data_IF_227628131087
#
_entry.id   IF_227628131087
#
_cell.length_a   1.000
_cell.length_b   1.000
_cell.length_c   1.000
_cell.angle_alpha   90.00
_cell.angle_beta   90.00
_cell.angle_gamma   90.00
#
_symmetry.space_group_name_H-M   'P 1'
#
loop_
_entity.id
_entity.type
_entity.pdbx_description
1 polymer ?
#
# COMPACT_ATOMS: atom_id res chain seq x y z
N UNK A 1 17.65 25.46 -92.09
CA UNK A 1 18.34 26.00 -90.07
C UNK A 1 18.31 27.13 -91.10
N UNK A 2 17.45 27.77 -90.23
CA UNK A 2 16.88 28.33 -89.24
C UNK A 2 18.28 28.83 -88.14
N UNK A 3 18.43 30.10 -89.24
CA UNK A 3 18.30 31.74 -87.92
C UNK A 3 17.97 31.50 -86.62
N UNK A 4 18.95 32.57 -85.95
CA UNK A 4 19.00 33.94 -84.68
C UNK A 4 18.47 32.84 -83.11
N UNK A 5 19.29 33.08 -82.29
CA UNK A 5 20.00 33.92 -81.56
C UNK A 5 19.54 34.54 -80.19
N UNK A 6 19.97 34.17 -79.12
CA UNK A 6 20.66 34.69 -77.53
C UNK A 6 19.02 35.81 -77.22
N UNK A 7 19.99 35.76 -75.96
CA UNK A 7 19.19 35.17 -74.42
C UNK A 7 18.42 36.17 -72.97
N UNK A 8 18.05 35.17 -72.24
CA UNK A 8 17.58 35.90 -71.24
C UNK A 8 17.55 35.10 -69.99
N UNK A 9 18.69 35.67 -69.05
CA UNK A 9 18.85 35.42 -67.18
C UNK A 9 18.21 34.21 -66.64
N UNK A 10 18.86 34.34 -65.65
CA UNK A 10 18.22 33.83 -64.38
C UNK A 10 17.78 32.63 -63.73
N UNK A 11 18.01 31.92 -63.32
CA UNK A 11 17.59 31.52 -61.61
C UNK A 11 18.56 30.52 -60.96
N UNK A 12 19.36 30.99 -60.12
CA UNK A 12 20.00 30.00 -59.51
C UNK A 12 18.78 29.00 -58.04
N UNK A 13 19.12 27.79 -58.28
CA UNK A 13 18.08 27.00 -57.47
C UNK A 13 18.92 26.85 -56.09
N UNK A 14 18.24 26.82 -55.35
CA UNK A 14 18.45 26.88 -53.78
C UNK A 14 18.75 25.22 -53.40
N UNK A 15 19.60 25.03 -52.56
CA UNK A 15 20.62 23.57 -52.21
C UNK A 15 19.24 23.03 -51.46
N UNK A 16 19.63 21.75 -51.64
CA UNK A 16 18.56 20.63 -50.93
C UNK A 16 18.16 20.80 -50.05
N UNK A 17 16.75 20.93 -49.54
CA UNK A 17 15.82 20.54 -48.12
C UNK A 17 16.37 19.30 -47.13
N UNK A 18 17.38 19.31 -46.17
CA UNK A 18 17.38 18.43 -45.37
C UNK A 18 15.95 17.74 -44.93
N UNK A 19 15.54 16.74 -45.14
CA UNK A 19 14.83 15.84 -44.98
C UNK A 19 14.74 16.23 -42.85
N UNK A 20 13.50 16.18 -42.46
CA UNK A 20 13.58 16.18 -41.08
C UNK A 20 13.68 15.24 -40.46
N UNK A 21 14.83 14.60 -39.70
CA UNK A 21 14.98 13.28 -39.10
C UNK A 21 13.55 12.96 -38.55
N UNK A 22 13.09 12.41 -38.05
CA UNK A 22 11.75 11.82 -37.59
C UNK A 22 12.44 11.44 -35.99
N UNK A 23 12.49 12.68 -35.44
CA UNK A 23 12.50 12.04 -33.79
C UNK A 23 11.75 10.56 -33.26
N UNK A 24 12.49 9.91 -32.85
CA UNK A 24 11.89 8.61 -32.50
C UNK A 24 11.01 9.01 -31.52
N UNK A 25 9.89 9.23 -31.14
CA UNK A 25 9.06 9.00 -29.86
C UNK A 25 9.26 7.89 -29.31
N UNK A 26 10.37 8.37 -28.16
CA UNK A 26 10.41 7.18 -27.31
C UNK A 26 9.48 7.01 -26.82
N UNK A 27 8.14 5.86 -26.54
CA UNK A 27 7.29 5.69 -25.95
C UNK A 27 7.34 5.90 -24.69
N UNK A 28 6.90 6.59 -23.91
CA UNK A 28 6.42 6.83 -22.52
C UNK A 28 6.49 5.47 -21.39
N UNK A 29 7.67 5.32 -20.88
CA UNK A 29 7.97 4.18 -20.23
C UNK A 29 6.65 3.06 -19.74
N UNK A 30 6.25 2.43 -20.14
CA UNK A 30 5.65 1.56 -19.74
C UNK A 30 5.96 1.43 -18.58
N UNK A 31 5.52 1.71 -17.60
CA UNK A 31 4.77 1.43 -16.20
C UNK A 31 5.42 -0.33 -15.80
N UNK A 32 7.07 -0.48 -16.03
CA UNK A 32 6.69 -2.23 -15.59
C UNK A 32 5.87 -2.63 -14.64
N UNK A 33 5.37 -3.60 -14.48
CA UNK A 33 4.23 -4.20 -13.80
C UNK A 33 5.06 -4.51 -12.35
N UNK A 34 3.99 -3.66 -11.96
CA UNK A 34 3.72 -2.86 -10.71
C UNK A 34 4.98 -3.58 -9.21
N UNK A 35 6.21 -2.55 -8.92
CA UNK A 35 6.83 -2.54 -7.94
C UNK A 35 5.64 -2.72 -6.59
N UNK A 36 5.40 -3.36 -5.97
CA UNK A 36 4.93 -3.63 -4.75
C UNK A 36 4.69 -2.25 -3.84
N UNK A 37 3.52 -1.43 -4.16
CA UNK A 37 4.23 -0.30 -2.61
C UNK A 37 4.16 -0.71 -1.25
N UNK A 38 5.23 -0.32 -0.96
CA UNK A 38 5.18 -0.53 0.71
C UNK A 38 4.99 0.41 1.35
N UNK A 39 4.18 0.16 2.48
CA UNK A 39 3.46 -1.24 2.62
C UNK A 39 2.65 -1.55 1.57
N UNK A 40 2.70 -3.03 1.54
CA UNK A 40 1.41 -4.02 1.16
C UNK A 40 1.03 -5.02 1.60
N UNK A 41 -0.54 -5.23 1.89
CA UNK A 41 -1.17 -6.28 2.81
C UNK A 41 -2.19 -6.57 1.86
N UNK A 42 -2.53 -8.16 1.33
CA UNK A 42 -3.98 -8.48 1.20
C UNK A 42 -4.23 -9.74 1.96
N UNK A 43 -4.96 -9.99 2.58
CA UNK A 43 -5.24 -10.87 3.83
C UNK A 43 -6.70 -11.08 3.80
N UNK A 44 -6.87 -12.33 3.53
CA UNK A 44 -8.16 -12.99 4.44
C UNK A 44 -8.16 -13.21 5.91
N UNK A 45 -9.47 -13.26 6.49
CA UNK A 45 -9.55 -13.86 7.64
C UNK A 45 -10.94 -14.11 8.29
N UNK A 46 -10.73 -15.16 8.80
CA UNK A 46 -11.68 -15.50 10.21
C UNK A 46 -11.75 -15.19 11.06
N UNK A 47 -13.22 -14.61 11.86
CA UNK A 47 -13.89 -14.16 13.10
C UNK A 47 -13.41 -15.73 13.42
N UNK A 48 -12.34 -15.74 14.74
CA UNK A 48 -11.88 -16.63 15.89
C UNK A 48 -12.34 -16.11 17.75
N UNK A 49 -12.36 -15.20 18.06
CA UNK A 49 -12.78 -14.73 19.36
C UNK A 49 -13.33 -12.92 18.89
N UNK A 50 -14.20 -12.70 19.53
CA UNK A 50 -14.76 -11.29 20.18
C UNK A 50 -14.34 -11.10 21.53
N UNK A 51 -14.05 -9.68 21.76
CA UNK A 51 -14.41 -9.13 23.00
C UNK A 51 -14.82 -7.70 22.61
N UNK A 52 -15.14 -6.92 23.34
CA UNK A 52 -15.55 -5.77 23.61
C UNK A 52 -14.86 -4.94 23.30
N UNK A 53 -14.90 -3.97 21.50
CA UNK A 53 -14.35 -3.26 20.78
C UNK A 53 -12.94 -4.14 20.06
N UNK A 54 -12.62 -5.28 20.92
CA UNK A 54 -11.37 -6.05 20.13
C UNK A 54 -12.31 -7.51 19.42
N UNK A 55 -11.70 -7.35 18.10
CA UNK A 55 -11.98 -8.77 16.83
C UNK A 55 -10.34 -9.61 16.56
N UNK A 56 -10.89 -10.58 16.77
CA UNK A 56 -9.20 -11.16 16.64
C UNK A 56 -9.97 -12.36 15.36
N UNK A 57 -8.76 -11.87 14.31
CA UNK A 57 -8.91 -13.05 12.74
C UNK A 57 -7.95 -14.21 13.36
N UNK A 58 -8.09 -14.89 12.65
CA UNK A 58 -7.09 -15.78 12.43
C UNK A 58 -7.09 -15.38 10.28
N UNK A 59 -5.60 -15.89 10.16
CA UNK A 59 -5.68 -15.35 8.85
C UNK A 59 -4.06 -16.44 8.47
N UNK A 60 -4.12 -16.72 7.38
CA UNK A 60 -2.85 -17.77 6.62
C UNK A 60 -1.82 -17.85 7.16
N UNK A 61 -1.29 -16.48 7.89
CA UNK A 61 -0.32 -15.90 7.95
C UNK A 61 0.34 -15.68 9.84
N UNK A 62 -0.74 -15.53 10.39
CA UNK A 62 -0.90 -15.47 11.83
C UNK A 62 -2.40 -14.87 12.68
N UNK A 63 -2.14 -13.92 13.30
CA UNK A 63 -3.20 -13.63 14.20
C UNK A 63 -3.24 -11.76 13.23
N UNK A 64 -4.03 -11.22 12.77
CA UNK A 64 -4.72 -9.78 12.55
C UNK A 64 -5.67 -9.28 14.15
N UNK A 65 -5.70 -8.66 14.68
CA UNK A 65 -6.59 -7.93 15.72
C UNK A 65 -7.20 -6.64 15.23
N UNK A 66 -8.49 -6.11 15.16
CA UNK A 66 -8.75 -5.13 15.08
C UNK A 66 -9.70 -4.75 16.34
N UNK A 67 -9.03 -3.24 16.45
CA UNK A 67 -10.21 -2.40 17.84
C UNK A 67 -10.49 -1.71 17.61
N UNK A 68 -11.68 -1.27 18.42
CA UNK A 68 -12.64 0.11 18.01
C UNK A 68 -13.52 0.18 18.88
N UNK A 69 -13.80 1.50 19.32
CA UNK A 69 -14.69 1.97 20.35
C UNK A 69 -15.60 2.09 19.89
N UNK A 70 -15.75 2.70 18.85
CA UNK A 70 -17.03 3.01 17.71
C UNK A 70 -17.73 1.91 17.00
N UNK A 71 -16.67 1.06 16.40
CA UNK A 71 -17.51 0.12 15.60
C UNK A 71 -16.73 -1.30 16.38
N UNK A 72 -17.15 -2.46 15.69
CA UNK A 72 -16.85 -3.90 15.52
C UNK A 72 -17.90 -4.23 16.75
N UNK A 73 -18.62 -3.98 17.36
CA UNK A 73 -19.83 -4.22 18.33
C UNK A 73 -20.55 -5.84 18.09
N UNK A 74 -20.66 -5.48 16.69
CA UNK A 74 -21.75 -6.73 16.03
C UNK A 74 -21.32 -7.55 15.43
N UNK A 75 -19.43 -7.85 15.33
CA UNK A 75 -19.39 -8.78 14.76
C UNK A 75 -19.60 -10.37 14.93
N UNK A 76 -19.29 -11.11 14.03
CA UNK A 76 -19.98 -12.52 14.39
C UNK A 76 -18.78 -13.76 13.96
N UNK A 77 -19.01 -14.66 14.90
CA UNK A 77 -17.80 -15.95 14.37
C UNK A 77 -18.57 -16.09 12.77
N UNK A 78 -19.38 -16.28 12.44
CA UNK A 78 -19.55 -16.77 10.89
C UNK A 78 -19.57 -15.23 9.88
N UNK A 79 -18.53 -14.10 10.33
CA UNK A 79 -18.16 -13.67 9.14
C UNK A 79 -16.80 -13.79 9.05
N UNK A 80 -16.65 -13.12 7.61
CA UNK A 80 -14.86 -12.73 7.37
C UNK A 80 -14.63 -11.81 7.01
N UNK A 81 -13.57 -11.59 7.16
CA UNK A 81 -13.10 -10.54 6.63
C UNK A 81 -11.58 -10.01 5.63
N UNK A 82 -11.82 -9.69 4.60
CA UNK A 82 -11.08 -9.05 3.88
C UNK A 82 -10.06 -8.15 4.72
N UNK A 83 -8.91 -7.79 4.68
CA UNK A 83 -8.17 -6.91 4.64
C UNK A 83 -7.04 -6.33 3.74
N UNK A 84 -7.36 -5.12 3.02
CA UNK A 84 -6.17 -4.54 2.37
C UNK A 84 -5.59 -3.10 2.79
N UNK A 85 -4.08 -3.15 2.70
CA UNK A 85 -3.48 -2.33 3.04
C UNK A 85 -2.39 -1.45 2.09
N UNK A 86 -2.44 -0.31 1.86
CA UNK A 86 -1.18 -0.02 0.38
C UNK A 86 -1.03 1.58 1.09
N UNK A 87 0.05 1.52 1.14
CA UNK A 87 0.91 2.81 1.32
C UNK A 87 0.06 3.43 2.88
N UNK A 88 -0.70 4.55 2.56
CA UNK A 88 -1.17 5.09 4.46
C UNK A 88 -2.41 4.63 4.08
N UNK A 89 -3.70 4.04 3.08
CA UNK A 89 -4.67 3.81 2.96
C UNK A 89 -4.57 2.05 3.40
N UNK A 90 -6.39 1.49 4.26
CA UNK A 90 -6.60 0.56 4.24
C UNK A 90 -8.10 0.31 4.00
N UNK A 91 -8.12 -1.23 4.10
CA UNK A 91 -9.73 -0.96 3.69
C UNK A 91 -10.12 -2.43 4.73
N UNK A 92 -10.99 -2.19 5.19
CA UNK A 92 -11.72 -3.62 5.77
C UNK A 92 -12.71 -3.93 5.60
N UNK A 93 -13.18 -5.12 4.42
CA UNK A 93 -14.75 -5.60 4.39
C UNK A 93 -14.89 -6.43 5.38
N UNK A 94 -16.28 -6.21 6.16
CA UNK A 94 -16.80 -7.34 6.94
C UNK A 94 -17.93 -7.90 5.86
N UNK A 95 -17.74 -9.93 6.10
CA UNK A 95 -18.86 -10.71 4.98
C UNK A 95 -19.28 -11.41 5.85
N UNK A 96 -20.86 -11.84 5.29
CA UNK A 96 -21.06 -12.98 5.64
C UNK A 96 -20.59 -14.14 4.88
N UNK A 97 -20.23 -15.23 5.83
CA UNK A 97 -19.62 -16.54 4.87
C UNK A 97 -20.99 -17.54 4.21
N UNK A 98 -22.16 -16.85 4.46
CA UNK A 98 -23.05 -18.21 3.73
C UNK A 98 -23.28 -17.44 2.75
N UNK A 99 -23.17 -16.34 1.90
CA UNK A 99 -23.62 -15.80 0.58
C UNK A 99 -22.63 -14.50 0.36
N UNK A 100 -21.30 -14.33 0.83
CA UNK A 100 -20.46 -13.05 0.65
C UNK A 100 -21.20 -11.66 0.50
N UNK A 101 -22.15 -11.74 1.15
CA UNK A 101 -22.96 -9.78 1.42
C UNK A 101 -21.61 -9.60 2.03
N UNK A 102 -21.89 -8.13 1.94
CA UNK A 102 -21.27 -7.39 2.64
C UNK A 102 -21.98 -6.68 3.67
N UNK A 103 -21.49 -6.65 5.22
CA UNK A 103 -21.88 -6.09 6.21
C UNK A 103 -21.65 -4.93 6.56
N UNK A 104 -20.30 -4.76 6.67
CA UNK A 104 -19.55 -3.23 7.27
C UNK A 104 -17.87 -3.23 6.06
N UNK A 105 -17.79 -2.03 5.67
CA UNK A 105 -16.97 -1.49 4.96
C UNK A 105 -16.31 -0.18 5.55
N UNK A 106 -15.07 -0.78 5.76
CA UNK A 106 -14.52 0.80 6.76
C UNK A 106 -13.20 1.03 5.63
N UNK A 107 -12.82 2.45 5.60
CA UNK A 107 -11.65 3.32 4.93
C UNK A 107 -10.92 3.86 5.73
N UNK A 108 -9.84 3.02 5.73
CA UNK A 108 -8.93 4.33 6.77
C UNK A 108 -7.48 5.06 6.06
N UNK A 109 -7.44 6.19 5.71
CA UNK A 109 -5.93 6.59 4.68
C UNK A 109 -6.34 8.29 5.33
N UNK A 110 -5.41 8.89 4.72
CA UNK A 110 -5.48 10.32 4.64
C UNK A 110 -6.87 11.05 3.87
N UNK A 111 -7.66 12.03 4.67
CA UNK A 111 -8.65 12.46 4.30
C UNK A 111 -8.29 13.01 2.63
N UNK A 112 -8.92 12.91 1.58
CA UNK A 112 -8.72 13.72 0.52
C UNK A 112 -10.18 14.21 -0.15
N UNK A 113 -10.10 15.67 -0.63
CA UNK A 113 -11.50 16.30 -0.89
C UNK A 113 -11.46 16.02 -2.76
N UNK A 114 -12.86 15.60 -2.68
CA UNK A 114 -13.24 15.49 -4.31
C UNK A 114 -12.86 16.13 -5.28
N UNK A 115 -12.30 16.57 -6.12
CA UNK A 115 -12.07 17.43 -6.91
C UNK A 115 -13.46 17.94 -7.87
N UNK A 116 -13.97 16.85 -8.21
CA UNK A 116 -15.22 17.55 -9.66
C UNK A 116 -16.81 17.35 -8.82
N UNK A 117 -17.08 16.81 -7.39
CA UNK A 117 -18.57 16.26 -6.99
C UNK A 117 -18.57 17.10 -5.91
N UNK A 118 -19.02 18.21 -5.52
CA UNK A 118 -19.17 18.56 -3.55
C UNK A 118 -19.86 17.87 -3.09
N UNK A 119 -19.19 17.34 -1.83
CA UNK A 119 -19.80 16.71 -0.44
C UNK A 119 -19.14 14.80 -0.73
N UNK A 120 -17.96 15.12 -1.67
CA UNK A 120 -17.30 13.95 -1.91
C UNK A 120 -15.74 13.86 -1.30
N UNK A 121 -15.47 12.57 -1.17
CA UNK A 121 -13.83 12.33 -0.52
C UNK A 121 -13.30 11.28 -1.80
N UNK A 122 -11.94 11.33 -1.79
CA UNK A 122 -11.26 10.57 -2.53
C UNK A 122 -10.76 9.69 -1.69
N UNK A 123 -11.13 8.19 -1.79
CA UNK A 123 -10.11 6.99 -1.30
C UNK A 123 -9.75 6.34 -2.14
N UNK A 124 -8.62 5.52 -1.73
CA UNK A 124 -8.03 4.29 -2.40
C UNK A 124 -8.56 3.00 -2.44
N UNK A 125 -8.83 2.27 -3.38
CA UNK A 125 -9.65 0.95 -3.41
C UNK A 125 -8.74 -0.02 -4.10
N UNK A 126 -8.88 -1.31 -3.88
CA UNK A 126 -8.15 -2.08 -4.49
C UNK A 126 -7.68 -2.14 -5.91
N UNK A 127 -9.43 -1.76 -6.73
CA UNK A 127 -9.48 -1.45 -8.15
C UNK A 127 -9.36 0.03 -8.38
N UNK A 128 -8.20 0.89 -7.30
CA UNK A 128 -8.16 2.54 -7.92
C UNK A 128 -8.69 3.02 -7.20
N UNK A 129 -8.56 4.46 -6.89
CA UNK A 129 -9.01 5.44 -6.66
C UNK A 129 -10.72 5.41 -6.69
N UNK A 130 -11.14 5.61 -6.03
CA UNK A 130 -12.91 5.76 -5.43
C UNK A 130 -13.55 6.83 -5.01
N UNK A 131 -14.64 7.53 -5.85
CA UNK A 131 -15.41 8.53 -4.78
C UNK A 131 -16.40 8.01 -3.60
N UNK A 132 -16.25 8.69 -2.54
CA UNK A 132 -17.19 8.55 -1.31
C UNK A 132 -17.51 9.60 -1.14
N UNK A 133 -19.58 9.60 -1.10
CA UNK A 133 -20.22 10.55 -0.83
C UNK A 133 -20.16 11.04 0.67
N UNK A 134 -20.16 11.98 0.78
CA UNK A 134 -20.24 12.39 2.97
C UNK A 134 -21.68 12.30 2.85
N UNK A 135 -22.64 11.98 2.15
CA UNK A 135 -24.31 12.20 2.91
C UNK A 135 -24.86 12.75 3.82
N UNK A 136 -24.90 12.55 5.16
CA UNK A 136 -25.19 13.43 6.27
C UNK A 136 -24.72 13.46 6.94
N UNK A 137 -23.08 12.97 7.18
CA UNK A 137 -22.24 12.68 7.68
C UNK A 137 -21.32 14.67 7.69
N UNK A 138 -21.71 14.87 7.09
CA UNK A 138 -20.99 16.50 6.70
C UNK A 138 -20.35 16.83 8.40
N UNK A 139 -21.06 17.27 9.45
CA UNK A 139 -20.60 17.67 10.37
C UNK A 139 -19.88 16.63 11.17
N UNK A 140 -19.73 15.96 11.10
CA UNK A 140 -19.05 14.54 12.04
C UNK A 140 -17.24 15.02 11.07
N UNK A 141 -16.96 15.76 10.35
CA UNK A 141 -16.11 15.52 8.90
C UNK A 141 -15.14 17.53 9.63
N UNK A 142 -16.19 18.07 10.39
CA UNK A 142 -15.84 19.70 10.45
C UNK A 142 -14.17 19.97 11.59
N UNK A 143 -14.11 18.40 12.40
CA UNK A 143 -12.85 18.44 12.92
C UNK A 143 -11.78 17.74 12.09
N UNK A 144 -11.63 17.89 10.88
CA UNK A 144 -10.98 16.95 10.17
C UNK A 144 -10.37 18.19 9.10
N UNK A 145 -9.30 17.55 8.76
CA UNK A 145 -8.84 18.26 7.77
C UNK A 145 -7.94 17.73 6.60
N UNK A 146 -7.70 18.21 5.34
CA UNK A 146 -7.10 17.78 4.43
C UNK A 146 -5.89 17.23 4.91
N UNK A 147 -5.71 16.00 4.74
CA UNK A 147 -4.40 14.68 5.00
C UNK A 147 -4.54 14.15 6.16
N UNK A 148 -5.51 14.89 7.04
CA UNK A 148 -5.54 14.09 8.42
C UNK A 148 -5.96 12.66 8.30
N UNK A 149 -5.48 11.69 9.07
CA UNK A 149 -5.91 10.49 9.07
C UNK A 149 -7.59 10.33 9.43
N UNK A 150 -8.44 9.53 8.96
CA UNK A 150 -9.44 9.47 9.41
C UNK A 150 -10.11 7.74 9.04
N UNK A 151 -10.36 7.49 9.84
CA UNK A 151 -11.75 5.89 9.31
C UNK A 151 -12.83 6.45 9.11
N UNK A 152 -13.56 6.08 7.89
CA UNK A 152 -15.13 5.88 7.95
C UNK A 152 -15.79 4.87 7.27
N UNK A 153 -16.85 4.57 7.92
CA UNK A 153 -18.12 3.56 7.53
C UNK A 153 -18.24 4.12 6.29
N UNK A 154 -18.97 2.92 5.12
CA UNK A 154 -19.35 3.14 4.12
C UNK A 154 -20.61 2.05 3.74
N UNK A 155 -21.75 2.55 2.84
CA UNK A 155 -22.76 1.57 2.96
C UNK A 155 -22.63 0.93 1.70
N UNK A 156 -22.87 -0.04 0.51
CA UNK A 156 -23.01 -0.29 -0.72
C UNK A 156 -23.25 0.48 -1.41
N UNK A 157 -23.70 1.36 -1.30
CA UNK A 157 -23.50 2.82 -2.53
C UNK A 157 -22.53 3.75 -2.71
N UNK A 158 -21.38 3.09 -1.55
CA UNK A 158 -20.18 4.29 -1.27
C UNK A 158 -20.46 5.29 -0.84
N UNK A 159 -21.42 5.55 -0.08
CA UNK A 159 -22.36 6.58 0.97
C UNK A 159 -21.69 6.67 2.53
N UNK A 160 -21.13 7.41 3.03
CA UNK A 160 -20.54 7.56 4.13
C UNK A 160 -21.74 7.11 5.54
N UNK A 161 -21.87 6.41 6.54
CA UNK A 161 -22.47 5.97 6.93
C UNK A 161 -22.18 6.62 8.86
N UNK A 162 -20.76 6.78 8.88
CA UNK A 162 -20.03 6.90 9.93
C UNK A 162 -18.58 7.17 10.07
N UNK A 163 -18.24 7.93 11.47
CA UNK A 163 -16.44 8.08 11.27
C UNK A 163 -16.38 7.42 12.65
N UNK A 164 -14.91 6.07 12.55
CA UNK A 164 -14.75 5.39 13.50
C UNK A 164 -13.15 5.47 13.89
N UNK A 165 -12.72 4.79 14.88
CA UNK A 165 -11.55 4.49 15.62
C UNK A 165 -10.35 3.53 15.58
N UNK A 166 -10.57 2.80 14.39
CA UNK A 166 -10.37 1.72 13.85
C UNK A 166 -8.87 1.66 13.93
N UNK A 167 -8.39 0.59 14.47
CA UNK A 167 -7.38 0.14 14.24
C UNK A 167 -6.74 -1.38 14.09
N UNK A 168 -5.35 -1.83 13.86
CA UNK A 168 -5.07 -2.84 13.76
C UNK A 168 -3.78 -3.45 13.88
N UNK A 169 -3.83 -4.34 14.48
CA UNK A 169 -2.03 -4.98 14.95
C UNK A 169 -2.01 -6.46 14.21
N UNK A 170 -1.14 -6.18 13.43
CA UNK A 170 -0.49 -7.79 12.91
C UNK A 170 0.53 -8.44 13.61
N UNK A 171 0.54 -10.03 13.39
CA UNK A 171 1.21 -11.08 13.84
C UNK A 171 1.55 -11.90 12.88
N UNK A 172 2.62 -11.74 12.33
CA UNK A 172 3.51 -12.86 11.09
C UNK A 172 3.81 -14.41 12.17
N UNK A 173 3.34 -15.44 12.42
CA UNK A 173 3.91 -16.52 13.08
C UNK A 173 4.01 -17.83 12.19
N UNK A 174 3.66 -17.69 11.23
CA UNK A 174 3.37 -19.17 10.41
C UNK A 174 3.81 -18.43 8.74
N UNK A 175 4.51 -19.68 7.97
CA UNK A 175 4.11 -19.41 6.48
C UNK A 175 3.05 -20.16 5.93
N UNK A 176 2.42 -19.35 5.77
CA UNK A 176 1.01 -19.79 4.81
C UNK A 176 0.89 -21.11 3.80
N UNK A 177 -0.65 -21.58 4.02
CA UNK A 177 -0.51 -22.97 3.74
C UNK A 177 -0.36 -22.60 1.80
N UNK A 178 -0.61 -24.21 1.02
CA UNK A 178 -1.07 -24.25 -0.11
C UNK A 178 -1.80 -23.42 -0.95
N UNK A 179 -1.78 -22.39 -1.56
CA UNK A 179 -2.83 -21.55 -1.98
C UNK A 179 -3.45 -20.92 -1.29
N UNK A 180 -2.84 -20.50 -0.40
CA UNK A 180 -3.40 -19.20 0.27
C UNK A 180 -3.69 -17.69 -0.18
N UNK A 181 -4.36 -17.60 -0.12
CA UNK A 181 -4.79 -15.71 -0.75
C UNK A 181 -4.46 -14.72 0.41
N UNK A 182 -2.96 -14.57 0.16
CA UNK A 182 -1.86 -13.90 0.77
C UNK A 182 -1.30 -13.08 -0.20
N UNK A 183 -0.79 -12.06 0.66
CA UNK A 183 0.35 -10.82 -0.18
C UNK A 183 0.61 -9.71 0.82
N UNK A 184 1.95 -9.82 1.08
CA UNK A 184 2.48 -8.96 1.75
C UNK A 184 3.90 -8.36 1.60
N UNK A 185 3.99 -6.61 1.61
CA UNK A 185 5.46 -6.53 1.26
C UNK A 185 5.22 -5.54 2.73
N UNK A 186 6.14 -5.51 3.81
CA UNK A 186 6.51 -5.00 4.79
C UNK A 186 8.17 -4.84 4.96
N UNK A 187 8.00 -3.05 4.72
CA UNK A 187 9.95 -3.17 5.38
C UNK A 187 9.91 -2.09 6.66
N UNK A 188 10.62 -2.39 7.49
CA UNK A 188 10.84 -1.92 9.12
C UNK A 188 11.69 -2.03 10.00
N UNK A 189 12.54 -1.99 10.79
CA UNK A 189 13.42 -1.94 11.65
C UNK A 189 12.94 -2.86 13.25
N UNK A 190 13.89 -3.35 13.00
CA UNK A 190 14.17 -4.28 14.13
C UNK A 190 14.00 -3.63 15.77
N UNK A 191 13.02 -3.33 16.73
CA UNK A 191 12.81 -2.81 17.26
C UNK A 191 13.04 -3.28 18.64
N UNK A 192 12.99 -4.50 19.02
CA UNK A 192 12.87 -5.74 19.77
C UNK A 192 12.92 -7.32 19.51
N UNK A 193 13.90 -8.14 20.10
CA UNK A 193 14.19 -9.68 20.12
C UNK A 193 13.58 -10.02 21.23
N UNK A 194 12.54 -10.92 21.36
CA UNK A 194 12.05 -11.52 22.57
C UNK A 194 11.52 -13.07 22.28
N UNK A 195 12.29 -13.99 22.94
CA UNK A 195 12.30 -15.53 22.80
C UNK A 195 12.19 -15.88 20.90
N UNK A 196 11.36 -16.23 20.35
CA UNK A 196 11.02 -16.63 19.17
C UNK A 196 10.62 -15.49 18.06
N UNK A 197 10.14 -14.63 18.73
CA UNK A 197 9.56 -12.94 18.50
C UNK A 197 10.66 -12.17 18.09
N UNK A 198 10.44 -11.42 16.67
CA UNK A 198 11.16 -10.51 16.31
C UNK A 198 10.10 -9.11 15.93
N UNK A 199 10.04 -8.46 16.71
CA UNK A 199 9.34 -7.00 16.31
C UNK A 199 9.91 -5.87 15.94
N UNK A 200 9.27 -5.63 14.30
CA UNK A 200 9.36 -4.61 13.41
C UNK A 200 8.50 -3.26 13.50
N UNK A 201 9.23 -2.35 13.73
CA UNK A 201 8.65 -0.94 13.42
C UNK A 201 8.96 -0.79 12.15
N UNK A 202 7.17 -0.94 11.56
CA UNK A 202 6.95 -0.42 10.37
C UNK A 202 6.22 1.15 10.16
N UNK A 203 5.80 1.45 9.22
CA UNK A 203 5.34 2.56 8.73
C UNK A 203 3.67 2.44 9.39
N UNK A 204 3.87 1.65 9.58
CA UNK A 204 2.14 1.15 9.63
C UNK A 204 1.87 0.59 11.21
N UNK A 205 2.86 0.85 12.11
CA UNK A 205 2.87 0.22 13.41
C UNK A 205 3.79 -1.11 13.94
N UNK A 206 3.70 -1.67 14.87
CA UNK A 206 4.67 -2.56 15.57
C UNK A 206 3.72 -3.93 15.03
N UNK A 207 4.46 -4.57 13.76
CA UNK A 207 4.32 -5.88 13.64
C UNK A 207 4.87 -6.84 14.18
N UNK A 208 4.46 -8.05 14.74
CA UNK A 208 5.20 -9.28 15.42
C UNK A 208 5.72 -10.39 14.01
N UNK A 209 6.82 -10.74 14.56
CA UNK A 209 7.13 -11.98 13.33
C UNK A 209 7.76 -12.99 14.07
N UNK A 210 7.25 -14.25 13.60
CA UNK A 210 8.15 -15.30 14.43
C UNK A 210 9.42 -15.54 13.86
N UNK A 211 10.32 -15.56 14.41
CA UNK A 211 12.00 -15.85 13.60
C UNK A 211 11.64 -17.66 13.04
N UNK A 212 10.81 -18.33 13.32
CA UNK A 212 11.00 -19.55 13.07
C UNK A 212 10.16 -19.81 11.15
N UNK A 213 9.85 -18.78 10.78
CA UNK A 213 9.19 -18.83 9.27
C UNK A 213 10.37 -18.68 8.34
N UNK A 214 11.53 -18.57 8.71
CA UNK A 214 12.31 -18.82 7.37
C UNK A 214 13.33 -16.93 7.85
N UNK A 215 12.80 -16.31 8.92
CA UNK A 215 13.70 -14.66 9.01
C UNK A 215 15.29 -15.18 9.49
N UNK A 216 16.11 -14.68 8.52
CA UNK A 216 17.11 -14.79 9.10
C UNK A 216 17.62 -14.13 10.67
N UNK A 217 18.88 -14.46 10.98
CA UNK A 217 19.72 -14.02 12.33
C UNK A 217 19.35 -12.25 12.26
N UNK A 218 18.67 -11.86 13.05
CA UNK A 218 18.23 -10.03 13.14
C UNK A 218 18.96 -9.48 14.35
N UNK A 219 19.41 -8.45 14.46
CA UNK A 219 20.17 -7.67 15.18
C UNK A 219 18.98 -6.39 15.78
N UNK A 220 18.71 -5.73 17.14
CA UNK A 220 18.06 -5.20 17.21
C UNK A 220 18.80 -3.59 16.58
N UNK A 221 17.96 -2.68 15.72
CA UNK A 221 18.57 -1.72 15.17
C UNK A 221 18.57 -1.97 13.68
N UNK A 222 18.53 -3.11 13.05
CA UNK A 222 19.06 -3.99 11.67
C UNK A 222 17.24 -3.52 11.05
N UNK A 223 17.15 -2.78 9.40
CA UNK A 223 16.41 -2.87 8.89
C UNK A 223 15.79 -4.57 8.02
N UNK A 224 14.78 -4.77 7.92
CA UNK A 224 14.23 -5.82 7.31
C UNK A 224 13.12 -5.80 6.01
N UNK A 225 13.07 -6.06 5.02
CA UNK A 225 11.62 -6.22 4.46
C UNK A 225 11.52 -7.56 4.39
N UNK A 226 10.19 -7.80 4.85
CA UNK A 226 9.30 -8.96 4.52
C UNK A 226 8.15 -9.11 3.35
N UNK A 227 8.29 -9.87 2.77
CA UNK A 227 7.83 -10.59 1.57
C UNK A 227 6.70 -11.99 1.55
N UNK A 228 5.78 -11.81 1.48
CA UNK A 228 4.95 -12.85 1.40
C UNK A 228 4.68 -12.75 0.41
N UNK A 229 4.14 -13.94 -0.45
CA UNK A 229 3.36 -13.89 -2.06
C UNK A 229 2.78 -15.53 -1.87
N UNK A 230 1.91 -15.86 -1.84
CA UNK A 230 0.98 -16.96 -1.68
C UNK A 230 1.81 -17.75 -0.77
N UNK A 231 2.55 -19.06 -0.86
CA UNK A 231 3.07 -20.05 -0.55
C UNK A 231 5.08 -19.39 -0.37
N UNK A 232 5.36 -18.77 -0.60
CA UNK A 232 6.46 -17.81 -0.38
C UNK A 232 6.78 -16.79 0.61
N UNK A 233 8.04 -16.76 1.73
CA UNK A 233 8.41 -16.03 2.36
C UNK A 233 9.72 -15.82 2.19
N UNK A 234 9.76 -14.41 1.66
CA UNK A 234 10.94 -13.67 1.74
C UNK A 234 11.45 -12.72 2.85
N UNK A 235 12.96 -12.83 3.30
CA UNK A 235 12.89 -12.20 4.28
C UNK A 235 14.50 -11.60 3.20
N UNK A 236 14.44 -9.89 3.25
CA UNK A 236 15.54 -9.39 2.72
C UNK A 236 16.24 -8.83 3.47
N UNK A 237 17.50 -8.28 4.04
CA UNK A 237 18.42 -7.98 5.21
C UNK A 237 19.15 -6.85 4.31
N UNK A 238 19.62 -5.93 4.18
CA UNK A 238 20.14 -4.96 3.83
C UNK A 238 21.89 -4.86 4.83
N UNK A 239 22.78 -5.43 3.73
CA UNK A 239 24.31 -5.51 4.49
C UNK A 239 24.61 -4.48 5.79
N UNK A 240 24.72 -4.68 6.59
CA UNK A 240 25.25 -3.43 8.01
C UNK A 240 26.70 -3.04 7.57
N UNK A 241 26.34 -1.57 7.14
CA UNK A 241 27.88 -0.76 6.78
C UNK A 241 28.54 -1.11 8.01
N UNK A 242 29.93 -1.73 7.43
CA UNK A 242 30.93 -1.63 8.32
C UNK A 242 31.40 -0.31 8.48
N UNK A 243 31.91 0.36 9.44
CA UNK A 243 31.78 1.67 9.88
C UNK A 243 32.71 1.66 9.62
N UNK A 244 33.59 3.04 8.28
CA UNK A 244 35.09 3.07 7.85
C UNK A 244 36.01 3.16 9.06
N UNK A 245 37.08 2.68 8.95
CA UNK A 245 38.25 2.59 10.10
C UNK A 245 38.64 4.57 9.98
N UNK A 246 38.43 4.71 11.65
CA UNK A 246 39.16 5.99 11.79
C UNK A 246 40.07 6.13 11.30
N UNK A 247 41.18 7.17 10.79
CA UNK A 247 42.06 7.24 9.89
C UNK A 247 42.68 7.99 11.25
N UNK A 248 43.40 6.88 11.79
CA UNK A 248 44.49 7.59 12.93
C UNK A 248 45.61 8.65 12.52
N UNK A 249 45.07 10.12 13.18
CA UNK A 249 45.92 11.39 13.04
C UNK A 249 47.26 10.60 13.38
N UNK A 250 48.08 10.62 12.27
CA UNK A 250 49.46 10.11 12.32
C UNK A 250 50.21 11.54 13.27
N UNK A 251 51.10 11.42 14.18
CA UNK A 251 51.48 11.59 14.83
C UNK A 251 53.13 12.48 14.38
N UNK A 252 53.43 13.57 13.19
CA UNK A 252 54.28 13.84 12.73
C UNK A 252 55.17 14.07 13.82
N UNK A 253 56.23 13.55 13.86
CA UNK A 253 57.56 13.83 15.12
C UNK A 253 58.55 14.97 13.89
#
# INVERSE_FOLDING_TARGET
>A
MVILLCPVHAEELPPPVETPALQAVEPPAAIDPQVPVDPFIKLQGSVWRTKAGIVFLKTPVGLLTLTSKTALKDLKASQEVRFWLHDRHSIVEIRKRSDGSLVHRYLSGPMTSGTDVPRTLRWWGPDGDQTVHVGTQEARLTDYREGDLLTIEVDETNTMSGVHDLQFDLQVSQAPEANADVSLLLSGTVSKLKSNFIFVRTPIGLVMLNSKIGVPHVKVGQPLTLQINHEQVTVTVPPTAKPAPRRGAALIH
#
